data_IF_748464376001
#
_entry.id   IF_748464376001
#
_cell.length_a   1.000
_cell.length_b   1.000
_cell.length_c   1.000
_cell.angle_alpha   90.00
_cell.angle_beta   90.00
_cell.angle_gamma   90.00
#
_symmetry.space_group_name_H-M   'P 1'
#
loop_
_entity.id
_entity.type
_entity.pdbx_description
1 polymer ?
#
# COMPACT_ATOMS: atom_id res chain seq x y z
N UNK A 1 1.27 -11.31 -4.41
CA UNK A 1 -0.06 -12.03 -5.17
C UNK A 1 -1.26 -11.74 -5.13
N UNK A 2 -2.13 -12.01 -4.06
CA UNK A 2 -2.80 -11.46 -3.13
C UNK A 2 -3.44 -9.95 -3.74
N UNK A 3 -3.09 -9.02 -2.94
CA UNK A 3 -3.37 -8.02 -2.87
C UNK A 3 -3.28 -7.31 -4.36
N UNK A 4 -2.54 -7.93 -5.46
CA UNK A 4 -2.22 -7.38 -7.06
C UNK A 4 -3.87 -7.97 -7.10
N UNK A 5 -4.33 -8.92 -6.91
CA UNK A 5 -6.03 -9.68 -7.47
C UNK A 5 -6.86 -8.68 -6.62
N UNK A 6 -7.15 -8.31 -4.87
CA UNK A 6 -7.59 -7.38 -4.21
C UNK A 6 -8.17 -5.83 -5.04
N UNK A 7 -6.63 -5.66 -5.78
CA UNK A 7 -6.85 -4.28 -6.19
C UNK A 7 -7.53 -4.40 -7.44
N UNK A 8 -6.60 -4.90 -8.77
CA UNK A 8 -7.17 -4.79 -9.59
C UNK A 8 -8.39 -5.49 -10.40
N UNK A 9 -8.87 -6.60 -9.02
CA UNK A 9 -10.02 -7.52 -9.72
C UNK A 9 -11.31 -6.69 -8.46
N UNK A 10 -11.40 -6.92 -7.40
CA UNK A 10 -11.71 -6.90 -6.85
C UNK A 10 -12.47 -5.21 -6.18
N UNK A 11 -11.36 -4.37 -6.18
CA UNK A 11 -11.70 -3.10 -6.31
C UNK A 11 -12.82 -2.40 -7.55
N UNK A 12 -12.09 -3.26 -8.63
CA UNK A 12 -12.87 -3.01 -10.33
C UNK A 12 -14.47 -3.36 -9.96
N UNK A 13 -14.38 -4.57 -9.72
CA UNK A 13 -15.70 -5.15 -9.74
C UNK A 13 -16.33 -4.06 -8.66
N UNK A 14 -16.23 -3.31 -7.64
CA UNK A 14 -16.81 -2.72 -6.88
C UNK A 14 -17.64 -1.40 -7.86
N UNK A 15 -17.07 -1.20 -8.56
CA UNK A 15 -17.32 0.07 -9.25
C UNK A 15 -17.70 -0.25 -10.60
N UNK A 16 -17.46 -1.80 -10.69
CA UNK A 16 -18.61 -2.32 -12.17
C UNK A 16 -20.02 -2.16 -11.72
N UNK A 17 -20.29 -2.91 -10.94
CA UNK A 17 -21.49 -3.57 -10.26
C UNK A 17 -22.12 -2.05 -9.56
N UNK A 18 -21.34 -0.59 -9.89
CA UNK A 18 -22.15 0.11 -9.08
C UNK A 18 -22.37 0.33 -7.80
N UNK A 19 -21.82 -0.30 -7.35
CA UNK A 19 -21.58 -0.36 -5.55
C UNK A 19 -21.84 1.24 -4.95
N UNK A 20 -20.58 1.89 -6.04
CA UNK A 20 -20.49 3.13 -5.45
C UNK A 20 -20.35 3.55 -6.82
N UNK A 21 -21.74 4.42 -6.92
CA UNK A 21 -22.12 5.09 -8.20
C UNK A 21 -21.27 6.03 -8.61
N UNK A 22 -20.87 6.13 -9.98
CA UNK A 22 -20.37 6.89 -10.78
C UNK A 22 -21.01 7.21 -11.73
N UNK A 23 -21.63 8.53 -11.43
CA UNK A 23 -22.70 9.03 -12.45
C UNK A 23 -22.25 10.49 -13.60
N UNK A 24 -21.12 11.11 -13.21
CA UNK A 24 -20.39 12.41 -13.92
C UNK A 24 -19.37 12.26 -14.46
N UNK A 25 -19.02 10.92 -15.03
CA UNK A 25 -18.17 10.59 -16.04
C UNK A 25 -18.59 9.46 -16.66
N UNK A 26 -17.99 8.81 -17.64
CA UNK A 26 -18.45 7.63 -18.24
C UNK A 26 -17.43 6.34 -17.43
N UNK A 27 -18.50 5.88 -16.90
CA UNK A 27 -17.20 4.76 -16.16
C UNK A 27 -16.49 3.95 -16.72
N UNK A 28 -16.79 3.71 -18.20
CA UNK A 28 -15.32 2.85 -18.73
C UNK A 28 -14.14 3.17 -19.32
N UNK A 29 -14.45 4.74 -19.51
CA UNK A 29 -13.63 5.21 -19.35
C UNK A 29 -12.69 5.33 -18.40
N UNK A 30 -13.05 6.16 -17.33
CA UNK A 30 -12.41 6.22 -15.82
C UNK A 30 -11.88 5.04 -15.44
N UNK A 31 -12.41 4.10 -15.54
CA UNK A 31 -12.17 2.94 -15.16
C UNK A 31 -10.77 2.38 -15.43
N UNK A 32 -10.90 2.21 -17.24
CA UNK A 32 -9.94 2.10 -17.90
C UNK A 32 -8.35 3.01 -18.24
N UNK A 33 -8.56 4.15 -17.62
CA UNK A 33 -7.95 5.09 -18.11
C UNK A 33 -7.11 5.65 -16.33
N UNK A 34 -7.95 6.17 -15.49
CA UNK A 34 -7.84 6.63 -14.57
C UNK A 34 -7.59 5.64 -13.37
N UNK A 35 -8.89 5.09 -13.35
CA UNK A 35 -8.76 4.54 -11.96
C UNK A 35 -7.10 2.87 -12.15
N UNK A 36 -7.34 2.76 -13.59
CA UNK A 36 -6.09 1.43 -13.41
C UNK A 36 -4.88 2.27 -13.80
N UNK A 37 -4.34 3.46 -13.85
CA UNK A 37 -3.45 3.79 -13.83
C UNK A 37 -3.18 4.55 -12.71
N UNK A 38 -3.78 4.64 -11.89
CA UNK A 38 -4.25 5.22 -10.59
C UNK A 38 -3.75 4.13 -9.42
N UNK A 39 -4.10 2.60 -10.19
CA UNK A 39 -3.68 1.68 -9.09
C UNK A 39 -2.44 0.87 -9.40
N UNK A 40 -1.71 0.79 -10.58
CA UNK A 40 -0.73 0.73 -11.32
C UNK A 40 0.18 1.31 -10.57
N UNK A 41 0.34 2.70 -10.59
CA UNK A 41 1.22 3.60 -9.58
C UNK A 41 1.35 3.01 -8.37
N UNK A 42 -0.06 3.22 -7.90
CA UNK A 42 -0.06 2.87 -5.79
C UNK A 42 0.37 1.68 -6.24
N UNK A 43 -0.10 0.19 -7.09
CA UNK A 43 0.75 -0.87 -6.42
C UNK A 43 2.38 -1.29 -6.80
N UNK A 44 2.80 -0.41 -8.10
CA UNK A 44 4.36 -0.25 -7.89
C UNK A 44 4.86 0.31 -7.25
N UNK A 45 4.53 1.54 -6.45
CA UNK A 45 5.01 2.22 -5.15
C UNK A 45 5.15 1.44 -4.08
N UNK A 46 3.97 0.64 -3.46
CA UNK A 46 3.89 -0.39 -2.56
C UNK A 46 4.90 -1.26 -2.28
N UNK A 47 4.92 -1.82 -3.54
CA UNK A 47 5.80 -2.95 -3.96
C UNK A 47 7.49 -2.44 -4.02
N UNK A 48 7.66 -1.35 -4.51
CA UNK A 48 8.98 -0.72 -4.78
C UNK A 48 9.19 -0.78 -3.13
N UNK A 49 8.28 0.10 -2.34
CA UNK A 49 8.85 0.60 -0.69
C UNK A 49 9.19 -0.82 -0.55
N UNK A 50 7.87 -2.27 -0.31
CA UNK A 50 8.36 -2.98 0.72
C UNK A 50 9.57 -4.10 -0.03
N UNK A 51 10.00 -4.01 -1.31
CA UNK A 51 11.21 -4.59 -1.91
C UNK A 51 12.34 -4.37 -1.12
N UNK A 52 12.29 -2.89 -1.32
CA UNK A 52 13.69 -1.82 -1.13
C UNK A 52 13.83 -2.08 0.47
N UNK A 53 12.81 -2.25 1.59
CA UNK A 53 12.78 -2.57 3.04
C UNK A 53 13.38 -3.86 3.43
N UNK A 54 12.93 -4.89 2.51
CA UNK A 54 13.29 -5.62 2.63
C UNK A 54 14.66 -6.04 2.50
N UNK A 55 15.55 -5.90 1.27
CA UNK A 55 16.65 -5.55 1.05
C UNK A 55 17.64 -5.28 1.51
N UNK A 56 17.25 -3.72 1.72
CA UNK A 56 17.76 -2.93 3.35
C UNK A 56 17.82 -4.10 4.30
N UNK A 57 16.57 -4.51 4.82
CA UNK A 57 16.65 -5.11 5.96
C UNK A 57 17.89 -6.65 5.93
N UNK A 58 17.81 -7.25 5.14
CA UNK A 58 18.59 -8.16 4.90
C UNK A 58 20.12 -8.39 4.70
N UNK A 59 20.21 -6.71 4.03
CA UNK A 59 22.15 -6.16 3.91
C UNK A 59 22.60 -5.27 5.02
N UNK A 60 21.73 -5.47 5.67
CA UNK A 60 22.30 -5.10 7.17
C UNK A 60 22.97 -5.67 8.12
N UNK A 61 24.44 -5.63 8.24
CA UNK A 61 25.27 -6.69 8.83
C UNK A 61 25.25 -5.79 10.85
N UNK A 62 24.88 -6.98 11.20
CA UNK A 62 24.37 -6.78 12.90
C UNK A 62 23.51 -5.34 13.19
N UNK A 63 22.94 -5.63 14.52
CA UNK A 63 21.58 -4.49 14.46
C UNK A 63 22.31 -4.39 15.30
N UNK A 64 23.43 -3.34 15.16
CA UNK A 64 23.54 -2.67 16.08
C UNK A 64 23.18 -1.17 15.80
N UNK A 65 22.79 -0.72 15.23
CA UNK A 65 22.03 0.55 14.37
C UNK A 65 20.34 1.20 15.66
N UNK A 66 20.93 2.15 15.93
CA UNK A 66 19.69 2.55 16.83
C UNK A 66 18.07 2.43 15.99
N UNK A 67 17.26 1.88 16.62
CA UNK A 67 16.06 1.11 16.24
C UNK A 67 15.08 2.73 15.98
N UNK A 68 15.54 3.96 16.42
CA UNK A 68 15.11 4.84 15.99
C UNK A 68 15.07 5.39 14.30
N UNK A 69 16.68 4.84 13.67
CA UNK A 69 17.32 5.08 12.46
C UNK A 69 16.29 3.93 11.35
N UNK A 70 16.15 2.73 11.76
CA UNK A 70 15.43 1.78 11.01
C UNK A 70 13.59 2.10 10.87
N UNK A 71 12.98 2.55 12.40
CA UNK A 71 11.83 3.16 11.84
C UNK A 71 11.37 4.61 11.32
N UNK A 72 12.71 5.19 11.57
CA UNK A 72 12.60 6.63 10.38
C UNK A 72 12.33 6.29 8.97
N UNK A 73 13.52 4.95 8.58
CA UNK A 73 13.43 4.61 7.20
C UNK A 73 12.16 4.18 6.86
N UNK A 74 11.75 3.48 7.98
CA UNK A 74 10.38 2.57 7.39
C UNK A 74 9.05 3.41 7.05
N UNK A 75 9.68 4.83 8.16
CA UNK A 75 8.12 5.94 8.01
C UNK A 75 8.37 6.63 6.79
N UNK A 76 9.84 7.04 6.25
CA UNK A 76 10.10 7.44 4.86
C UNK A 76 9.76 6.43 3.84
N UNK A 77 9.99 5.58 3.57
CA UNK A 77 9.32 4.36 2.39
C UNK A 77 8.14 4.27 3.13
N UNK A 78 6.80 4.43 4.06
CA UNK A 78 5.67 4.76 3.56
C UNK A 78 5.05 6.24 3.67
N UNK A 79 5.56 6.52 3.79
CA UNK A 79 5.40 7.96 3.11
C UNK A 79 4.84 8.41 1.42
N UNK A 80 5.73 7.07 1.00
CA UNK A 80 5.85 7.40 -0.76
C UNK A 80 4.09 6.61 -1.03
N UNK A 81 3.64 5.70 -0.47
CA UNK A 81 2.20 5.39 -0.71
C UNK A 81 1.32 6.27 -0.48
N UNK A 82 1.68 7.32 0.57
CA UNK A 82 0.75 8.23 1.11
C UNK A 82 0.72 9.32 0.20
N UNK A 83 2.03 9.98 -0.20
CA UNK A 83 2.07 10.78 -1.40
C UNK A 83 1.34 10.28 -2.76
N UNK A 84 1.32 8.92 -2.67
CA UNK A 84 0.69 8.35 -4.18
C UNK A 84 -0.70 8.17 -4.31
N UNK A 85 -1.20 8.10 -2.76
CA UNK A 85 -3.10 8.51 -2.49
C UNK A 85 -2.87 10.05 -2.63
N UNK A 86 -2.78 10.73 -2.09
CA UNK A 86 -2.74 12.20 -2.47
C UNK A 86 -2.64 13.13 -4.34
N UNK A 87 -0.91 12.32 -4.67
CA UNK A 87 -1.42 12.56 -6.30
C UNK A 87 -2.33 11.84 -7.10
N UNK A 88 -2.73 10.32 -7.24
CA UNK A 88 -3.71 10.19 -7.80
C UNK A 88 -4.94 10.49 -7.45
N UNK A 89 -5.57 10.96 -6.29
CA UNK A 89 -7.04 10.98 -5.49
C UNK A 89 -6.96 13.01 -6.19
N UNK A 90 -5.69 13.58 -6.39
CA UNK A 90 -6.34 15.02 -6.75
C UNK A 90 -5.88 15.13 -8.05
N UNK A 91 -5.02 14.26 -8.87
CA UNK A 91 -4.15 14.56 -10.13
C UNK A 91 -5.04 13.85 -11.30
N UNK A 92 -5.18 12.76 -10.69
CA UNK A 92 -5.42 11.82 -11.90
C UNK A 92 -6.85 11.54 -11.90
N UNK A 93 -7.62 10.99 -10.50
CA UNK A 93 -9.26 10.91 -10.33
C UNK A 93 -9.85 12.17 -10.77
N UNK A 94 -10.57 12.09 -12.17
CA UNK A 94 -12.04 13.00 -12.35
C UNK A 94 -13.50 12.63 -11.83
N UNK A 95 -13.40 12.08 -10.95
CA UNK A 95 -14.52 11.39 -10.57
C UNK A 95 -14.56 12.34 -8.62
N UNK A 96 -15.62 13.48 -8.28
CA UNK A 96 -15.54 13.54 -6.99
C UNK A 96 -16.28 12.82 -6.14
N UNK A 97 -16.93 11.75 -7.16
CA UNK A 97 -18.22 10.73 -6.45
C UNK A 97 -16.96 9.59 -5.87
N UNK A 98 -16.23 9.31 -7.11
CA UNK A 98 -15.36 8.37 -6.58
C UNK A 98 -13.83 8.60 -5.70
N UNK A 99 -13.84 9.93 -5.53
CA UNK A 99 -12.62 10.26 -4.85
C UNK A 99 -12.25 10.03 -3.09
N UNK A 100 -13.31 9.63 -2.47
CA UNK A 100 -13.37 9.30 -0.96
C UNK A 100 -13.15 8.02 -1.05
N UNK A 101 -14.05 7.18 -2.01
CA UNK A 101 -13.85 5.40 -1.92
C UNK A 101 -12.37 5.23 -2.73
N UNK A 102 -11.90 5.70 -3.86
CA UNK A 102 -10.42 5.75 -4.32
C UNK A 102 -9.45 5.73 -3.19
N UNK A 103 -9.32 6.99 -1.95
CA UNK A 103 -8.66 7.42 -1.15
C UNK A 103 -8.69 6.16 0.01
N UNK A 104 -10.12 5.85 0.58
CA UNK A 104 -9.79 4.82 1.61
C UNK A 104 -9.38 3.17 0.86
N UNK A 105 -10.05 2.89 -0.40
CA UNK A 105 -9.39 1.60 -1.11
C UNK A 105 -7.60 1.91 -0.95
N UNK A 106 -7.09 3.02 -1.45
CA UNK A 106 -5.48 2.80 -1.69
C UNK A 106 -4.79 3.41 -0.35
N UNK A 107 -5.66 3.60 0.97
CA UNK A 107 -5.22 3.82 2.25
C UNK A 107 -5.19 2.48 2.33
N UNK A 108 -5.77 1.59 2.10
CA UNK A 108 -6.41 -0.20 2.78
C UNK A 108 -4.79 -0.80 1.68
N UNK A 109 -4.97 -0.76 0.89
CA UNK A 109 -3.79 -1.04 -0.22
C UNK A 109 -2.35 -0.57 0.35
N UNK A 110 -2.14 0.47 0.84
CA UNK A 110 -1.16 0.77 1.56
C UNK A 110 -0.94 -0.31 2.87
N UNK A 111 -2.33 -0.34 3.16
CA UNK A 111 -1.94 -1.42 5.27
C UNK A 111 -1.52 -2.32 4.67
N UNK A 112 -2.28 -2.91 3.23
CA UNK A 112 -2.19 -4.50 2.92
C UNK A 112 -0.72 -4.47 2.34
N UNK A 113 -0.44 -3.92 1.72
CA UNK A 113 0.71 -4.26 0.94
C UNK A 113 2.43 -3.65 1.18
N UNK A 114 2.17 -2.66 2.22
CA UNK A 114 3.43 -2.28 2.84
C UNK A 114 3.37 -2.23 4.58
N UNK A 115 2.67 -1.91 4.66
CA UNK A 115 2.41 -2.69 6.24
C UNK A 115 2.34 -3.71 6.67
N UNK A 116 1.57 -4.82 6.36
CA UNK A 116 1.41 -5.83 6.76
C UNK A 116 2.66 -6.40 5.97
N UNK A 117 2.75 -6.54 4.65
CA UNK A 117 4.38 -7.04 4.37
C UNK A 117 5.37 -6.93 5.00
N UNK A 118 5.50 -5.65 5.24
CA UNK A 118 6.89 -5.76 6.15
C UNK A 118 6.65 -5.79 7.35
N UNK A 119 5.71 -6.15 8.41
CA UNK A 119 5.02 -6.59 10.24
C UNK A 119 5.48 -7.93 9.75
N UNK A 120 4.87 -9.03 8.69
CA UNK A 120 4.92 -10.08 8.56
C UNK A 120 6.21 -10.67 8.08
N UNK A 121 6.99 -9.89 7.49
CA UNK A 121 7.70 -10.62 6.40
C UNK A 121 9.02 -9.96 6.46
N UNK A 122 9.35 -8.55 7.00
CA UNK A 122 11.03 -8.46 7.36
C UNK A 122 11.97 -9.33 7.54
N UNK A 123 13.06 -8.97 7.35
CA UNK A 123 14.30 -9.64 7.64
C UNK A 123 14.69 -9.76 9.41
N UNK A 124 15.21 -10.74 9.80
CA UNK A 124 15.23 -10.86 11.34
C UNK A 124 16.10 -9.26 11.78
N UNK A 125 17.05 -9.06 10.96
CA UNK A 125 17.74 -7.66 11.58
C UNK A 125 16.62 -6.47 11.96
N UNK A 126 15.59 -6.41 11.33
CA UNK A 126 14.63 -5.53 11.23
C UNK A 126 13.37 -5.80 11.51
N UNK A 127 13.37 -7.19 11.92
CA UNK A 127 12.05 -7.87 12.31
C UNK A 127 10.69 -7.06 12.86
N UNK A 128 11.42 -6.62 14.14
CA UNK A 128 10.20 -5.60 15.25
C UNK A 128 10.08 -4.05 14.91
N UNK A 129 10.80 -3.83 13.92
CA UNK A 129 10.82 -2.11 13.54
C UNK A 129 9.11 -1.28 12.90
N UNK A 130 8.96 -2.39 11.96
CA UNK A 130 7.32 -2.31 11.97
C UNK A 130 6.22 -2.11 12.54
N UNK A 131 5.50 -1.21 13.09
CA UNK A 131 4.49 -0.91 14.06
C UNK A 131 3.79 -1.57 14.24
N UNK A 132 2.78 -2.58 15.16
CA UNK A 132 2.28 -4.03 15.80
C UNK A 132 3.13 -5.33 15.17
N UNK A 133 4.30 -5.24 14.49
CA UNK A 133 4.95 -6.60 13.75
C UNK A 133 5.44 -7.39 15.23
N UNK A 134 5.32 -6.80 16.48
CA UNK A 134 5.37 -7.91 17.67
C UNK A 134 4.32 -8.67 17.74
N UNK A 135 3.11 -7.73 17.96
CA UNK A 135 2.26 -8.67 18.13
C UNK A 135 1.35 -9.25 17.13
N UNK A 136 1.43 -8.93 15.77
CA UNK A 136 1.73 -9.83 14.88
C UNK A 136 2.40 -11.48 14.99
N UNK A 137 3.85 -11.16 14.81
CA UNK A 137 4.01 -12.18 15.00
C UNK A 137 4.37 -12.53 16.35
N UNK A 138 4.35 -12.49 17.44
CA UNK A 138 3.93 -13.57 18.71
C UNK A 138 2.89 -13.97 19.20
N UNK A 139 1.69 -13.43 18.40
CA UNK A 139 0.20 -13.54 18.98
C UNK A 139 -0.37 -14.62 17.52
N UNK A 140 -0.20 -14.16 16.61
CA UNK A 140 -0.36 -14.65 14.99
C UNK A 140 0.26 -16.16 14.63
N UNK A 141 1.84 -15.41 14.77
CA UNK A 141 2.43 -16.48 14.17
C UNK A 141 2.98 -16.85 15.19
N UNK A 142 3.19 -16.77 16.52
CA UNK A 142 3.99 -18.24 17.56
C UNK A 142 5.53 -17.62 17.59
N UNK A 143 6.04 -16.72 17.13
CA UNK A 143 7.71 -15.88 17.62
C UNK A 143 7.27 -16.18 18.75
#
# INVERSE_FOLDING_TARGET
>A
MIGAGLMFLGQRLIYENQVIPIQKVPLDTWLAADYTTAALIMFGVCMFSTIFWCVLGAMSRSSSSSRGKWLLIWFLLGLLPLLTIFFTVLYINRSDEAQFSLMCFFLFDSIWLYWLSTATSSPETVKYIAPGAFFIRHKLMGD
#
